data_IF_205463265084
#
_entry.id   IF_205463265084
#
_cell.length_a   1.000
_cell.length_b   1.000
_cell.length_c   1.000
_cell.angle_alpha   90.00
_cell.angle_beta   90.00
_cell.angle_gamma   90.00
#
_symmetry.space_group_name_H-M   'P 1'
#
loop_
_entity.id
_entity.type
_entity.pdbx_description
1 polymer ?
#
# COMPACT_ATOMS: atom_id res chain seq x y z
N UNK A 1 24.89 -22.06 -38.90
CA UNK A 1 23.91 -22.55 -38.40
C UNK A 1 23.69 -21.65 -37.19
N UNK A 2 22.64 -20.56 -36.69
CA UNK A 2 22.30 -19.45 -36.06
C UNK A 2 21.13 -20.42 -35.20
N UNK A 3 21.15 -19.99 -33.45
CA UNK A 3 19.90 -20.53 -33.26
C UNK A 3 19.78 -20.65 -31.66
N UNK A 4 20.84 -20.26 -30.55
CA UNK A 4 21.00 -20.39 -29.60
C UNK A 4 20.60 -19.80 -28.31
N UNK A 5 21.01 -18.28 -28.93
CA UNK A 5 21.15 -17.17 -27.05
C UNK A 5 20.21 -16.33 -27.48
N UNK A 6 18.71 -17.15 -27.45
CA UNK A 6 17.65 -15.82 -26.89
C UNK A 6 17.74 -15.82 -25.41
N UNK A 7 18.63 -14.60 -25.02
CA UNK A 7 18.99 -14.12 -23.60
C UNK A 7 17.53 -13.85 -23.25
N UNK A 8 17.28 -15.13 -21.79
CA UNK A 8 16.32 -14.79 -21.22
C UNK A 8 16.07 -12.87 -20.90
N UNK A 9 15.07 -12.65 -20.99
CA UNK A 9 14.72 -11.20 -20.33
C UNK A 9 14.35 -11.77 -19.10
N UNK A 10 14.79 -11.64 -18.20
CA UNK A 10 14.44 -11.84 -16.83
C UNK A 10 13.87 -10.60 -16.35
N UNK A 11 12.29 -11.18 -15.95
CA UNK A 11 11.69 -10.17 -16.24
C UNK A 11 11.82 -8.88 -14.99
N UNK A 12 12.35 -7.64 -15.62
CA UNK A 12 11.58 -6.17 -14.65
C UNK A 12 10.99 -6.03 -14.40
N UNK A 13 10.11 -6.82 -14.03
CA UNK A 13 9.23 -6.02 -13.18
C UNK A 13 9.24 -5.74 -11.83
N UNK A 14 10.05 -4.82 -11.26
CA UNK A 14 10.70 -3.94 -10.30
C UNK A 14 8.54 -3.53 -10.10
N UNK A 15 8.29 -4.15 -9.09
CA UNK A 15 6.66 -4.01 -8.65
C UNK A 15 6.73 -2.35 -8.07
N UNK A 16 6.21 -1.61 -8.67
CA UNK A 16 5.81 -0.42 -7.74
C UNK A 16 4.76 -0.40 -6.58
N UNK A 17 5.38 -0.11 -4.88
CA UNK A 17 4.63 -0.08 -4.00
C UNK A 17 4.43 1.44 -3.58
N UNK A 18 3.07 1.93 -3.24
CA UNK A 18 3.06 3.36 -2.34
C UNK A 18 3.16 2.83 -1.14
N UNK A 19 3.53 2.93 -0.16
CA UNK A 19 3.42 2.88 1.30
C UNK A 19 2.68 4.04 2.12
N UNK A 20 1.83 4.02 2.67
CA UNK A 20 1.46 5.21 3.71
C UNK A 20 1.35 4.77 4.79
N UNK A 21 2.05 5.72 5.67
CA UNK A 21 1.79 5.31 7.34
C UNK A 21 1.41 6.79 8.13
N UNK A 22 0.20 6.07 8.54
CA UNK A 22 -0.03 7.14 9.74
C UNK A 22 -0.08 6.96 11.39
N UNK A 23 0.53 7.85 11.75
CA UNK A 23 0.72 7.53 13.32
C UNK A 23 -0.28 8.55 13.86
N UNK A 24 -0.64 7.53 15.21
CA UNK A 24 -1.74 8.60 15.92
C UNK A 24 -1.83 9.03 17.56
N UNK A 25 -1.47 9.25 18.57
CA UNK A 25 -1.26 9.55 19.71
C UNK A 25 -3.20 9.53 20.10
N UNK A 26 -2.80 8.47 21.38
CA UNK A 26 -4.21 7.34 22.12
C UNK A 26 -4.46 8.11 23.39
N UNK A 27 -4.21 9.48 23.71
CA UNK A 27 -5.04 10.20 24.34
C UNK A 27 -6.07 9.70 25.01
N UNK A 28 -5.86 8.44 25.83
CA UNK A 28 -6.86 8.33 27.24
C UNK A 28 -8.16 7.36 26.81
N UNK A 29 -8.42 8.29 25.44
CA UNK A 29 -10.17 7.32 25.06
C UNK A 29 -10.47 8.00 23.91
N UNK A 30 -8.89 8.48 22.56
CA UNK A 30 -9.96 8.64 21.36
C UNK A 30 -9.06 7.83 20.61
N UNK A 31 -9.73 6.68 20.60
CA UNK A 31 -9.98 5.67 18.99
C UNK A 31 -10.53 6.81 17.68
N UNK A 32 -10.01 7.77 17.18
CA UNK A 32 -10.57 8.50 16.45
C UNK A 32 -11.14 7.84 15.64
N UNK A 33 -12.59 7.80 15.46
CA UNK A 33 -13.47 7.37 14.83
C UNK A 33 -13.54 7.25 13.60
N UNK A 34 -13.36 8.52 13.00
CA UNK A 34 -12.71 8.78 11.67
C UNK A 34 -11.84 7.90 10.92
N UNK A 35 -10.77 6.98 11.63
CA UNK A 35 -9.41 6.25 11.22
C UNK A 35 -9.98 5.17 10.17
N UNK A 36 -11.24 4.60 10.42
CA UNK A 36 -11.65 3.56 9.70
C UNK A 36 -12.34 4.22 8.14
N UNK A 37 -12.96 5.25 8.30
CA UNK A 37 -13.32 6.15 7.23
C UNK A 37 -12.31 6.67 6.32
N UNK A 38 -11.07 7.10 6.85
CA UNK A 38 -10.24 7.68 6.05
C UNK A 38 -9.20 7.14 5.50
N UNK A 39 -9.16 5.72 5.98
CA UNK A 39 -8.51 4.34 5.04
C UNK A 39 -9.36 3.85 4.33
N UNK A 40 -10.95 4.01 3.92
CA UNK A 40 -11.84 4.03 2.85
C UNK A 40 -11.30 4.78 1.59
N UNK A 41 -11.46 6.04 2.65
CA UNK A 41 -11.39 7.37 1.30
C UNK A 41 -9.85 6.95 0.61
N UNK A 42 -8.57 7.23 1.32
CA UNK A 42 -7.51 7.03 0.46
C UNK A 42 -7.51 5.89 -0.13
N UNK A 43 -8.11 4.57 0.08
CA UNK A 43 -8.36 3.59 -0.99
C UNK A 43 -8.93 4.07 -1.72
N UNK A 44 -10.06 4.40 -1.75
CA UNK A 44 -11.03 5.02 -2.51
C UNK A 44 -10.45 5.75 -3.85
N UNK A 45 -9.68 6.63 -3.41
CA UNK A 45 -8.49 7.41 -3.85
C UNK A 45 -7.41 7.23 -4.67
N UNK A 46 -6.81 6.40 -3.97
CA UNK A 46 -5.62 5.31 -4.70
C UNK A 46 -5.92 4.73 -6.03
N UNK A 47 -7.23 4.08 -5.82
CA UNK A 47 -7.65 3.31 -6.87
C UNK A 47 -8.22 4.36 -7.73
N UNK A 48 -8.79 5.18 -7.70
CA UNK A 48 -9.62 6.26 -8.75
C UNK A 48 -8.05 6.28 -9.52
N UNK A 49 -7.27 7.03 -9.33
CA UNK A 49 -5.90 7.39 -9.64
C UNK A 49 -4.68 6.35 -10.23
N UNK A 50 -4.78 5.37 -9.82
CA UNK A 50 -3.45 4.22 -9.63
C UNK A 50 -4.48 3.06 -10.12
N UNK A 51 -3.85 2.14 -10.97
CA UNK A 51 -4.21 0.29 -11.43
C UNK A 51 -4.01 0.10 -10.36
N UNK A 52 -4.53 -0.57 -9.23
CA UNK A 52 -4.32 -1.00 -7.54
C UNK A 52 -4.51 -2.63 -7.78
N UNK A 53 -3.89 -3.38 -7.66
CA UNK A 53 -3.39 -5.01 -8.19
C UNK A 53 -3.59 -5.32 -6.84
N UNK A 54 -2.79 -5.08 -5.38
CA UNK A 54 -2.83 -5.50 -4.04
C UNK A 54 -2.81 -4.08 -3.25
N UNK A 55 -3.48 -4.54 -1.87
CA UNK A 55 -3.74 -3.74 -0.82
C UNK A 55 -3.51 -4.40 0.22
N UNK A 56 -2.70 -3.99 1.20
CA UNK A 56 -2.43 -4.34 2.48
C UNK A 56 -2.79 -3.33 3.51
N UNK A 57 -3.09 -3.59 4.72
CA UNK A 57 -3.08 -3.07 5.39
C UNK A 57 -2.97 -3.65 7.30
N UNK A 58 -2.03 -2.57 8.01
CA UNK A 58 -1.11 -3.24 8.89
C UNK A 58 -1.38 -1.67 9.71
N UNK A 59 -2.28 -2.50 11.26
CA UNK A 59 -2.46 -1.76 12.15
C UNK A 59 -1.53 -2.22 13.44
N UNK A 60 -0.92 -1.42 13.76
CA UNK A 60 -0.07 -1.56 15.00
C UNK A 60 -0.32 -0.48 16.40
N UNK A 61 -0.30 -1.47 17.55
CA UNK A 61 -0.72 -0.40 18.66
C UNK A 61 0.35 -0.96 19.71
N UNK A 62 1.33 0.76 19.98
CA UNK A 62 1.83 0.38 20.83
C UNK A 62 1.95 1.61 22.28
N UNK A 63 1.58 0.96 23.05
CA UNK A 63 0.87 1.86 24.44
C UNK A 63 -0.30 2.95 23.66
N UNK A 64 0.48 3.76 24.16
CA UNK A 64 0.20 5.27 23.46
C UNK A 64 0.07 5.40 22.28
N UNK A 65 0.63 4.84 21.12
CA UNK A 65 0.19 4.97 19.71
C UNK A 65 -0.67 4.03 19.05
N UNK A 66 -1.38 4.32 18.36
CA UNK A 66 -1.88 3.37 16.99
C UNK A 66 -1.02 4.24 15.46
N UNK A 67 -0.40 2.58 14.98
CA UNK A 67 0.50 3.23 13.89
C UNK A 67 -0.64 1.96 12.93
N UNK A 68 -0.82 2.95 11.53
CA UNK A 68 -1.50 2.06 10.61
C UNK A 68 -0.98 2.51 9.45
N UNK A 69 -0.31 1.09 8.89
CA UNK A 69 0.70 1.36 7.43
C UNK A 69 -0.50 0.79 6.36
N UNK A 70 -0.45 1.52 4.91
CA UNK A 70 -1.59 0.76 3.98
C UNK A 70 -0.23 0.55 2.93
N UNK A 71 0.06 -0.24 2.11
CA UNK A 71 0.41 -1.11 1.43
C UNK A 71 -0.41 -1.22 0.03
N UNK A 72 -0.01 -0.39 -1.14
CA UNK A 72 -0.83 -0.68 -1.82
C UNK A 72 0.06 -1.13 -3.50
N UNK A 73 0.27 -2.26 -4.09
CA UNK A 73 0.54 -2.19 -4.89
C UNK A 73 0.23 -2.02 -5.93
N UNK A 74 1.17 -1.38 -6.72
CA UNK A 74 0.70 -1.14 -8.70
C UNK A 74 0.76 -1.57 -9.63
N UNK A 75 -0.62 -1.49 -10.28
CA UNK A 75 -0.49 -2.51 -11.60
C UNK A 75 0.46 -1.71 -12.78
N UNK A 76 1.16 -1.45 -13.64
CA UNK A 76 2.00 -1.28 -14.63
C UNK A 76 0.81 -0.79 -15.69
N UNK A 77 -0.65 -0.89 -15.95
CA UNK A 77 -1.08 -0.55 -16.60
C UNK A 77 -2.38 0.27 -17.04
N UNK A 78 -2.09 1.02 -15.85
CA UNK A 78 -3.13 2.60 -15.66
C UNK A 78 -2.48 3.09 -16.59
#
# INVERSE_FOLDING_TARGET
MFGFFKKKQSATVAKDRLTIAIMSDRDGNNTYPFMDEMKEEIIAVVKKYIGVRAVEITKEINGDFEALSIDVQLDKNA
#
